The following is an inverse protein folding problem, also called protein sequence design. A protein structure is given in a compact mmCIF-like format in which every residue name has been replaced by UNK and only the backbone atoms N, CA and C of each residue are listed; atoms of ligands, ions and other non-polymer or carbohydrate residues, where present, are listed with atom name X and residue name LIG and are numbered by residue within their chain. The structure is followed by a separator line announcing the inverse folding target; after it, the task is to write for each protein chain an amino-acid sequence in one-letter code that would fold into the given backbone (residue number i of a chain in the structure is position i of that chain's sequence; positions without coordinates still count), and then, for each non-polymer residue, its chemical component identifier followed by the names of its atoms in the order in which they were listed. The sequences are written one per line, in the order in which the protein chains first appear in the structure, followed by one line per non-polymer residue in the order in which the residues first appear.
data_IF_600678775190
#
_entry.id   IF_600678775190
#
_cell.length_a   1.000
_cell.length_b   1.000
_cell.length_c   1.000
_cell.angle_alpha   90.00
_cell.angle_beta   90.00
_cell.angle_gamma   90.00
#
_symmetry.space_group_name_H-M   'P 1'
#
loop_
_entity.id
_entity.type
_entity.pdbx_description
1 polymer ?
#
# COMPACT_ATOMS: atom_id res chain seq x y z
N UNK A 1 -7.91 14.33 -12.46
CA UNK A 1 -6.86 13.92 -11.49
C UNK A 1 -6.49 12.64 -12.12
N UNK A 2 -5.83 11.97 -11.90
CA UNK A 2 -6.09 10.45 -12.29
C UNK A 2 -5.80 9.91 -10.86
N UNK A 3 -6.80 8.54 -11.60
CA UNK A 3 -6.99 7.82 -10.51
C UNK A 3 -6.01 6.61 -9.96
N UNK A 4 -5.60 6.35 -8.96
CA UNK A 4 -4.51 5.36 -8.63
C UNK A 4 -5.13 4.23 -7.80
N UNK A 5 -5.21 2.64 -8.86
CA UNK A 5 -5.99 1.63 -8.30
C UNK A 5 -5.89 1.22 -6.65
N UNK A 6 -6.44 1.21 -6.13
CA UNK A 6 -6.06 0.62 -4.27
C UNK A 6 -7.30 -0.44 -3.94
N UNK A 7 -6.83 -1.40 -3.39
CA UNK A 7 -7.60 -2.46 -3.12
C UNK A 7 -8.86 -2.04 -1.71
N UNK A 8 -9.85 -2.25 -1.92
CA UNK A 8 -11.03 -1.73 -0.73
C UNK A 8 -10.24 -2.31 0.89
N UNK A 9 -9.49 -3.53 1.06
CA UNK A 9 -8.51 -3.82 2.33
C UNK A 9 -7.48 -2.03 2.91
N UNK A 10 -6.83 -2.35 1.29
CA UNK A 10 -5.94 -0.91 1.55
C UNK A 10 -6.73 0.49 1.56
N UNK A 11 -7.57 0.82 1.44
CA UNK A 11 -8.14 2.11 1.64
C UNK A 11 -8.79 1.89 2.92
N UNK A 12 -9.25 0.96 3.10
CA UNK A 12 -9.93 1.07 4.80
C UNK A 12 -8.42 1.23 6.13
N UNK A 13 -7.53 0.82 5.76
CA UNK A 13 -6.45 1.10 5.98
C UNK A 13 -6.14 2.03 6.39
N UNK A 14 -5.89 2.88 5.09
CA UNK A 14 -5.57 4.32 5.16
C UNK A 14 -6.90 4.88 5.78
N UNK A 15 -7.94 4.99 5.75
CA UNK A 15 -8.67 5.36 6.75
C UNK A 15 -8.73 5.54 8.17
N UNK A 16 -8.45 4.74 8.53
CA UNK A 16 -8.44 3.64 10.01
C UNK A 16 -7.18 4.51 10.64
N UNK A 17 -6.24 4.56 9.91
CA UNK A 17 -5.12 5.57 10.29
C UNK A 17 -5.38 6.40 9.84
N UNK A 18 -6.20 7.64 9.26
CA UNK A 18 -6.62 8.79 8.92
C UNK A 18 -7.29 9.51 10.19
N UNK A 19 -8.45 8.76 10.71
CA UNK A 19 -9.07 8.73 11.63
C UNK A 19 -8.31 8.63 12.90
N UNK A 20 -7.91 7.72 12.80
CA UNK A 20 -6.40 7.61 14.26
C UNK A 20 -5.49 8.91 14.47
N UNK A 21 -5.17 9.43 13.36
CA UNK A 21 -4.10 10.80 13.49
C UNK A 21 -4.96 12.00 13.26
N UNK A 22 -6.37 12.09 13.18
CA UNK A 22 -7.38 13.01 13.40
C UNK A 22 -8.06 13.51 14.73
N UNK A 23 -8.29 11.81 15.27
CA UNK A 23 -9.33 11.88 16.43
C UNK A 23 -7.93 11.81 18.02
N UNK A 24 -7.03 11.23 17.73
CA UNK A 24 -6.80 11.08 18.79
C UNK A 24 -4.60 11.64 18.57
N UNK A 25 -3.82 11.49 17.53
CA UNK A 25 -2.60 12.40 17.61
C UNK A 25 -2.88 13.46 17.33
N UNK A 26 -3.59 13.94 16.98
CA UNK A 26 -3.55 15.42 16.64
C UNK A 26 -3.89 16.34 17.56
N UNK A 27 -5.04 15.42 18.33
CA UNK A 27 -5.61 16.23 19.84
C UNK A 27 -4.50 16.50 20.77
N UNK A 28 -3.76 14.85 20.88
CA UNK A 28 -2.46 15.08 21.82
C UNK A 28 -1.38 15.58 21.69
N UNK A 29 -1.17 16.37 20.24
CA UNK A 29 0.29 16.81 20.32
C UNK A 29 -0.27 18.82 20.20
N UNK A 30 -1.61 19.01 20.35
CA UNK A 30 -2.12 20.13 20.41
C UNK A 30 -2.02 20.43 21.99
N UNK A 31 -2.41 19.28 23.07
CA UNK A 31 -2.76 19.31 24.16
C UNK A 31 -1.08 19.55 24.59
N UNK A 32 -0.06 18.93 24.07
CA UNK A 32 1.35 18.83 24.48
C UNK A 32 2.13 19.94 23.95
N UNK A 33 1.88 20.78 23.00
CA UNK A 33 1.75 22.23 22.84
C UNK A 33 1.73 23.16 23.48
N UNK A 34 0.53 23.24 24.04
CA UNK A 34 -0.39 23.96 25.18
C UNK A 34 0.41 24.02 26.65
N UNK A 35 0.82 22.51 26.74
CA UNK A 35 1.21 22.43 27.89
C UNK A 35 2.93 22.82 28.01
N UNK A 36 3.48 22.78 26.96
CA UNK A 36 5.24 23.07 26.43
C UNK A 36 4.86 24.39 26.62
N UNK A 37 4.12 24.99 25.68
CA UNK A 37 4.26 26.87 26.13
C UNK A 37 4.02 27.36 27.37
N UNK A 38 3.22 26.78 28.29
CA UNK A 38 2.92 27.23 29.82
C UNK A 38 3.73 26.91 30.48
N UNK A 39 5.30 26.58 30.14
CA UNK A 39 6.82 26.34 30.74
C UNK A 39 7.74 27.50 30.81
N UNK A 40 6.98 28.76 29.77
CA UNK A 40 7.45 30.18 29.23
C UNK A 40 8.36 29.92 28.22
N UNK A 41 9.73 30.39 27.68
CA UNK A 41 10.51 30.61 26.84
C UNK A 41 10.34 29.70 25.72
N UNK A 42 9.72 30.28 24.61
CA UNK A 42 9.66 29.13 23.32
C UNK A 42 11.21 28.95 23.04
N UNK A 43 11.84 29.65 23.01
CA UNK A 43 12.79 29.84 21.60
C UNK A 43 14.00 28.69 21.99
N UNK A 44 14.43 28.41 23.67
CA UNK A 44 14.94 27.33 24.44
C UNK A 44 14.20 25.95 25.50
N UNK A 45 12.94 26.12 24.54
CA UNK A 45 12.70 25.26 25.13
C UNK A 45 12.09 23.76 24.34
N UNK A 46 12.63 22.95 24.68
CA UNK A 46 12.82 21.46 24.10
C UNK A 46 11.75 21.09 24.06
N UNK A 47 10.90 20.81 24.72
CA UNK A 47 9.45 19.88 24.51
C UNK A 47 8.69 20.79 23.96
N UNK A 48 8.75 22.20 23.72
CA UNK A 48 7.46 22.84 22.75
C UNK A 48 8.31 22.01 21.21
N UNK A 49 9.40 22.55 20.71
CA UNK A 49 10.51 22.09 19.52
C UNK A 49 9.91 21.12 19.08
N UNK A 50 9.91 19.85 20.20
CA UNK A 50 9.96 18.71 19.96
C UNK A 50 8.37 18.32 19.49
N UNK A 51 7.44 19.21 19.81
CA UNK A 51 5.96 18.79 20.24
C UNK A 51 5.63 19.71 18.49
N UNK A 52 6.12 20.41 18.33
CA UNK A 52 6.01 21.56 16.98
C UNK A 52 6.58 20.19 16.01
N UNK A 53 7.28 20.02 15.77
CA UNK A 53 8.11 18.34 15.09
C UNK A 53 7.29 17.58 14.97
N UNK A 54 6.81 16.96 16.00
CA UNK A 54 5.64 15.84 15.64
C UNK A 54 4.43 16.33 14.89
N UNK A 55 4.04 17.69 15.52
CA UNK A 55 2.89 18.27 14.49
C UNK A 55 2.92 18.51 13.07
N UNK A 56 3.83 18.34 12.20
CA UNK A 56 4.84 18.84 11.14
C UNK A 56 4.54 17.38 10.19
N UNK A 57 4.52 16.57 11.24
CA UNK A 57 5.07 15.03 10.77
C UNK A 57 3.40 14.16 10.85
N UNK A 58 2.12 14.56 11.36
CA UNK A 58 1.45 13.84 11.76
C UNK A 58 0.36 14.84 10.71
N UNK A 59 0.51 15.76 11.03
CA UNK A 59 -0.05 16.88 9.93
C UNK A 59 0.55 16.63 8.32
N UNK A 60 1.62 16.65 8.33
CA UNK A 60 2.15 15.79 6.57
C UNK A 60 1.19 14.42 6.21
N UNK A 61 0.96 13.37 7.16
CA UNK A 61 0.81 12.11 7.29
C UNK A 61 -0.43 12.49 6.81
N UNK A 62 -1.72 13.25 7.48
CA UNK A 62 -2.57 13.37 7.12
C UNK A 62 -3.10 14.36 6.27
N UNK A 63 -2.24 14.81 5.29
CA UNK A 63 -2.66 15.65 3.80
C UNK A 63 -2.20 14.70 3.10
N UNK A 64 -1.24 14.07 3.02
CA UNK A 64 -0.56 12.54 2.37
C UNK A 64 -1.79 12.00 2.51
N UNK A 65 -2.34 11.33 3.43
CA UNK A 65 -3.64 10.26 3.23
C UNK A 65 -4.53 10.54 2.68
N UNK A 66 -5.07 11.76 2.66
CA UNK A 66 -6.28 12.89 2.37
C UNK A 66 -6.31 12.63 0.67
N UNK A 67 -4.93 12.84 0.39
CA UNK A 67 -4.92 12.92 -1.16
C UNK A 67 -5.00 11.83 -1.88
N UNK A 68 -4.49 10.34 -1.13
CA UNK A 68 -4.46 9.32 -1.96
C UNK A 68 -5.79 8.80 -1.73
N UNK A 69 -6.13 8.84 -0.52
CA UNK A 69 -7.74 8.53 -0.74
C UNK A 69 -8.77 9.60 -1.60
N UNK A 70 -8.61 10.28 -1.91
CA UNK A 70 -9.15 11.09 -2.72
C UNK A 70 -9.11 10.98 -4.18
N UNK A 71 -7.45 10.18 -4.33
CA UNK A 71 -7.58 9.78 -5.92
C UNK A 71 -7.66 8.26 -6.03
N UNK A 72 -7.95 7.92 -5.22
CA UNK A 72 -7.77 5.95 -4.88
C UNK A 72 -8.93 5.89 -6.06
N UNK A 73 -9.16 4.68 -6.49
CA UNK A 73 -10.02 3.88 -7.48
C UNK A 73 -10.00 2.91 -6.57
N UNK A 74 -10.64 2.93 -5.58
CA UNK A 74 -10.73 1.35 -5.12
C UNK A 74 -11.51 0.26 -5.58
N UNK A 75 -11.18 -1.06 -5.47
CA UNK A 75 -11.12 -2.24 -6.28
C UNK A 75 -11.43 -3.04 -4.83
N UNK A 76 -12.90 -3.79 -4.62
CA UNK A 76 -13.13 -4.77 -4.26
C UNK A 76 -12.75 -6.39 -4.88
N UNK A 77 -11.88 -7.09 -4.81
CA UNK A 77 -11.63 -8.27 -5.70
C UNK A 77 -12.50 -9.09 -6.17
N UNK A 78 -13.49 -8.96 -4.56
CA UNK A 78 -14.72 -10.36 -4.78
C UNK A 78 -15.33 -9.74 -5.56
N UNK A 79 -15.70 -9.11 -6.55
CA UNK A 79 -16.58 -8.04 -7.02
C UNK A 79 -16.34 -8.18 -8.59
N UNK A 80 -15.03 -8.37 -8.82
CA UNK A 80 -14.62 -8.25 -10.38
C UNK A 80 -15.00 -9.49 -10.94
N UNK A 81 -15.46 -9.12 -12.10
CA UNK A 81 -15.26 -9.87 -13.15
C UNK A 81 -14.48 -9.83 -13.63
N UNK A 82 -13.67 -10.96 -13.65
CA UNK A 82 -12.46 -10.80 -14.74
C UNK A 82 -12.25 -11.95 -15.95
N UNK A 83 -12.94 -12.57 -16.03
CA UNK A 83 -13.33 -13.94 -16.47
C UNK A 83 -12.18 -15.29 -16.69
N UNK A 84 -11.71 -15.21 -16.05
CA UNK A 84 -10.20 -15.89 -15.56
C UNK A 84 -8.79 -15.41 -15.48
N UNK A 85 -9.18 -14.31 -15.73
CA UNK A 85 -7.66 -13.30 -16.43
C UNK A 85 -7.19 -12.91 -14.59
N UNK A 86 -5.92 -12.90 -14.98
CA UNK A 86 -5.14 -11.67 -13.99
C UNK A 86 -5.36 -10.19 -14.17
N UNK A 87 -5.93 -9.73 -13.34
CA UNK A 87 -6.32 -7.98 -13.05
C UNK A 87 -5.71 -8.12 -11.93
N UNK A 88 -5.42 -5.91 -11.54
CA UNK A 88 -5.77 -6.07 -10.42
C UNK A 88 -6.43 -6.54 -9.31
N UNK A 89 -5.61 -6.40 -7.73
CA UNK A 89 -6.11 -7.39 -6.52
C UNK A 89 -6.58 -8.72 -6.95
N UNK A 90 -6.06 -9.74 -8.17
CA UNK A 90 -5.84 -11.06 -8.34
C UNK A 90 -4.79 -11.54 -7.11
N UNK A 91 -5.29 -13.03 -6.58
CA UNK A 91 -4.10 -13.22 -5.52
C UNK A 91 -3.53 -14.23 -6.45
N UNK A 92 -2.37 -14.71 -7.02
CA UNK A 92 -1.86 -16.21 -7.43
C UNK A 92 -0.98 -16.78 -6.95
N UNK A 93 -1.19 -17.90 -7.05
CA UNK A 93 0.16 -19.29 -6.62
C UNK A 93 0.49 -19.23 -8.44
N UNK A 94 1.88 -18.86 -8.00
CA UNK A 94 2.75 -19.29 -8.90
C UNK A 94 3.87 -20.40 -8.32
N UNK A 95 4.44 -20.93 -9.62
CA UNK A 95 5.75 -21.94 -9.73
C UNK A 95 6.80 -21.34 -10.28
N UNK A 96 8.19 -21.02 -9.66
CA UNK A 96 8.95 -20.86 -10.61
C UNK A 96 9.73 -21.66 -11.03
N UNK A 97 10.20 -21.55 -12.44
CA UNK A 97 10.47 -22.37 -13.23
C UNK A 97 11.80 -22.98 -13.33
N UNK A 98 12.34 -22.39 -12.72
CA UNK A 98 13.91 -22.52 -12.36
C UNK A 98 14.29 -23.31 -10.77
N UNK A 99 13.51 -22.46 -9.64
CA UNK A 99 13.28 -23.57 -8.60
C UNK A 99 12.77 -24.70 -8.34
N UNK A 100 11.39 -24.68 -8.97
CA UNK A 100 10.22 -25.60 -8.54
C UNK A 100 9.66 -24.96 -7.56
N UNK A 101 9.64 -24.26 -6.70
CA UNK A 101 9.18 -23.13 -5.67
C UNK A 101 7.88 -22.91 -6.01
N UNK A 102 6.92 -23.23 -4.99
CA UNK A 102 5.46 -22.33 -5.35
C UNK A 102 5.38 -20.87 -4.77
N UNK A 103 5.14 -19.53 -5.10
CA UNK A 103 5.00 -18.34 -4.07
C UNK A 103 3.39 -18.20 -4.49
N UNK A 104 2.89 -17.32 -3.51
CA UNK A 104 1.81 -16.53 -4.14
C UNK A 104 1.93 -14.99 -3.36
N UNK A 105 1.28 -14.38 -4.55
CA UNK A 105 1.35 -13.18 -4.77
C UNK A 105 -0.05 -12.60 -4.92
N UNK A 106 -0.37 -11.43 -4.37
CA UNK A 106 -1.43 -10.58 -4.93
C UNK A 106 -1.06 -9.72 -5.09
N UNK A 107 -1.85 -8.74 -6.23
CA UNK A 107 -1.11 -7.46 -6.87
C UNK A 107 -2.00 -6.39 -6.91
N UNK A 108 -1.43 -5.39 -5.93
CA UNK A 108 -2.07 -4.55 -5.16
C UNK A 108 -1.35 -3.06 -5.70
N UNK A 109 -2.25 -1.85 -5.14
CA UNK A 109 -1.84 -0.36 -5.41
C UNK A 109 -0.38 -0.29 -4.34
N UNK A 110 0.62 0.61 -5.12
CA UNK A 110 1.53 1.00 -5.40
C UNK A 110 2.17 1.17 -3.58
N UNK A 111 1.30 2.05 -2.65
CA UNK A 111 2.03 2.04 -1.79
C UNK A 111 0.56 1.27 -0.77
N UNK A 112 0.31 -0.03 -1.54
CA UNK A 112 -0.15 -1.07 0.13
C UNK A 112 1.40 -2.16 -0.85
N UNK A 113 1.94 -2.12 -1.68
CA UNK A 113 2.77 -3.20 -1.88
C UNK A 113 3.93 -3.49 -0.54
N UNK A 114 4.23 -4.58 -0.22
CA UNK A 114 4.72 -5.68 0.87
C UNK A 114 5.16 -6.81 0.30
N UNK A 115 6.29 -7.01 0.02
CA UNK A 115 6.77 -8.59 -0.89
C UNK A 115 6.68 -9.11 0.35
N UNK A 116 7.42 -8.68 1.53
CA UNK A 116 7.27 -10.08 2.51
C UNK A 116 5.98 -10.51 2.87
N UNK A 117 4.82 -10.10 2.36
CA UNK A 117 3.60 -10.07 3.07
C UNK A 117 2.85 -10.73 1.49
N UNK A 118 3.59 -11.25 0.41
CA UNK A 118 3.41 -11.35 -0.16
C UNK A 118 2.43 -10.34 -1.56
N UNK A 119 2.45 -8.78 -0.92
CA UNK A 119 1.56 -7.83 -1.84
C UNK A 119 2.44 -7.48 -2.67
N UNK A 120 2.59 -7.35 -3.98
CA UNK A 120 3.49 -6.99 -5.16
C UNK A 120 2.34 -5.52 -6.05
N UNK A 121 2.99 -4.80 -6.39
CA UNK A 121 2.53 -3.58 -6.13
C UNK A 121 2.38 -3.95 -8.14
N UNK A 122 1.23 -3.19 -8.29
CA UNK A 122 0.90 -3.35 -10.09
C UNK A 122 1.78 -3.05 -11.07
N UNK A 123 2.76 -1.90 -10.72
CA UNK A 123 3.82 -0.99 -11.26
C UNK A 123 4.79 -1.89 -11.23
N UNK A 124 5.07 -3.19 -10.84
CA UNK A 124 5.96 -3.67 -10.36
C UNK A 124 6.29 -5.09 -11.59
N UNK A 125 7.46 -5.13 -12.19
CA UNK A 125 7.83 -5.89 -13.69
C UNK A 125 6.90 -7.16 -13.52
N UNK A 126 7.24 -7.92 -12.16
CA UNK A 126 5.97 -9.32 -12.22
C UNK A 126 4.91 -9.07 -12.89
N UNK A 127 4.37 -8.21 -12.03
CA UNK A 127 2.68 -7.75 -11.98
C UNK A 127 2.32 -7.77 -13.63
N UNK A 128 3.49 -6.43 -13.77
CA UNK A 128 3.18 -6.22 -15.22
C UNK A 128 3.39 -7.25 -16.30
N UNK A 129 3.91 -8.18 -15.99
CA UNK A 129 4.02 -9.75 -16.72
C UNK A 129 2.68 -10.76 -16.61
N UNK A 130 2.38 -10.42 -15.30
CA UNK A 130 1.87 -11.46 -15.58
C UNK A 130 0.04 -10.63 -15.44
N UNK A 131 -0.40 -9.30 -15.66
CA UNK A 131 -1.37 -8.73 -16.23
C UNK A 131 -2.29 -9.35 -17.19
N UNK A 132 -3.30 -9.98 -16.98
CA UNK A 132 -3.66 -10.12 -18.60
C UNK A 132 -3.84 -11.70 -18.90
N UNK A 133 -2.91 -12.16 -18.05
CA UNK A 133 -2.81 -13.74 -18.44
C UNK A 133 -3.42 -14.54 -18.07
N UNK A 134 -3.59 -15.69 -18.13
CA UNK A 134 -4.99 -16.66 -17.34
C UNK A 134 -3.67 -17.75 -17.22
N UNK A 135 -4.86 -18.98 -16.59
CA UNK A 135 -4.57 -19.94 -15.68
C UNK A 135 -3.98 -21.29 -16.32
N UNK A 136 -2.38 -21.42 -16.16
CA UNK A 136 -1.55 -22.45 -16.93
C UNK A 136 -0.41 -21.61 -17.52
N UNK A 137 -0.74 -20.27 -18.20
CA UNK A 137 0.06 -19.53 -18.52
C UNK A 137 1.88 -18.86 -18.05
N UNK A 138 2.48 -19.81 -18.64
CA UNK A 138 4.04 -19.28 -18.40
C UNK A 138 4.58 -17.51 -18.88
N UNK A 139 5.48 -16.75 -17.41
CA UNK A 139 5.75 -15.43 -18.01
C UNK A 139 7.29 -15.57 -17.74
N UNK A 140 7.56 -14.66 -18.22
CA UNK A 140 8.90 -14.24 -17.39
C UNK A 140 9.35 -12.98 -17.61
N UNK A 141 9.87 -12.33 -16.18
CA UNK A 141 10.30 -11.66 -16.10
C UNK A 141 12.13 -11.37 -15.50
N UNK A 142 12.69 -9.96 -16.18
CA UNK A 142 13.47 -9.44 -16.14
C UNK A 142 13.71 -8.75 -14.99
N UNK A 143 14.79 -9.61 -14.41
CA UNK A 143 14.67 -9.44 -12.66
C UNK A 143 16.50 -9.08 -12.91
N UNK A 144 16.82 -8.31 -11.83
CA UNK A 144 18.36 -7.72 -11.38
C UNK A 144 19.57 -8.98 -11.62
N UNK A 145 19.11 -10.47 -11.35
CA UNK A 145 19.35 -11.21 -11.29
C UNK A 145 19.45 -12.21 -13.31
N UNK A 146 19.03 -11.77 -13.61
CA UNK A 146 18.38 -12.11 -14.95
C UNK A 146 17.42 -12.48 -15.24
N UNK A 147 17.05 -13.40 -16.04
CA UNK A 147 15.44 -13.52 -16.71
C UNK A 147 14.50 -14.62 -15.58
N UNK A 148 13.69 -14.81 -14.67
CA UNK A 148 12.89 -15.66 -14.64
C UNK A 148 11.69 -16.37 -14.97
N UNK A 149 11.10 -17.13 -14.54
CA UNK A 149 10.01 -17.30 -15.75
C UNK A 149 8.87 -18.23 -14.56
N UNK A 150 7.90 -18.21 -14.44
CA UNK A 150 6.49 -18.16 -13.34
C UNK A 150 5.49 -19.26 -13.96
N UNK A 151 5.20 -20.17 -13.76
CA UNK A 151 3.82 -20.80 -14.34
C UNK A 151 2.48 -20.13 -13.58
N UNK A 152 1.44 -19.84 -13.78
CA UNK A 152 0.05 -19.64 -13.13
C UNK A 152 -0.50 -21.16 -12.93
N UNK A 153 -0.42 -21.26 -11.67
CA UNK A 153 -0.99 -22.45 -11.13
C UNK A 153 -2.54 -21.84 -10.45
N UNK A 154 -3.00 -20.97 -10.18
CA UNK A 154 -3.92 -20.90 -9.71
C UNK A 154 -4.55 -19.61 -9.85
N UNK A 155 -5.71 -18.22 -9.80
CA UNK A 155 -6.20 -17.37 -9.94
C UNK A 155 -7.17 -17.01 -8.54
N UNK A 156 -7.10 -16.42 -7.91
CA UNK A 156 -8.45 -15.98 -6.85
C UNK A 156 -8.50 -14.67 -7.07
N UNK A 157 -9.97 -14.47 -7.04
CA UNK A 157 -10.18 -13.16 -6.86
C UNK A 157 -10.92 -12.72 -5.31
N UNK A 158 -9.80 -12.66 -3.93
CA UNK A 158 -10.66 -12.82 -2.69
C UNK A 158 -10.25 -11.66 -1.63
#
# INVERSE_FOLDING_TARGET
MKKTPMTITGAEKLKTELHRLKTRERPRIIQAIAEARAHGDLSENAEYHAAKEQQGFVEGRIAELDLKLATAQVIDPKTVNAGGRVVFGATLSLKDEQSGQGVTYQIVGDFEANIAQGMISISSPIARALIGKELGDVVEVQVPGGVRSYEILDIRYV
#
